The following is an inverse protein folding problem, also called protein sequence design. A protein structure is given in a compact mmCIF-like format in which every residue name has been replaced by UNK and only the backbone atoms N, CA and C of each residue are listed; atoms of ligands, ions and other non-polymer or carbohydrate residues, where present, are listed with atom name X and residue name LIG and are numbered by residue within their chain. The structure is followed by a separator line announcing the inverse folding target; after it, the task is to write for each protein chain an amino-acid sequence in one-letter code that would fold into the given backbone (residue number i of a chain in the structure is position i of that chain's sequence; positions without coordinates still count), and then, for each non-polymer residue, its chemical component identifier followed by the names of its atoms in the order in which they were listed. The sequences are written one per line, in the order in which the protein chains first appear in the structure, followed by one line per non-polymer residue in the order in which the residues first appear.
data_IF_439157573236
#
_entry.id   IF_439157573236
#
_cell.length_a   1.000
_cell.length_b   1.000
_cell.length_c   1.000
_cell.angle_alpha   90.00
_cell.angle_beta   90.00
_cell.angle_gamma   90.00
#
_symmetry.space_group_name_H-M   'P 1'
#
loop_
_entity.id
_entity.type
_entity.pdbx_description
1 polymer ?
#
# COMPACT_ATOMS: atom_id res chain seq x y z
N UNK A 1 -30.55 6.44 -12.55
CA UNK A 1 -29.56 7.01 -11.53
C UNK A 1 -28.12 6.93 -12.07
N UNK A 2 -28.07 7.29 -13.60
CA UNK A 2 -26.62 7.16 -14.47
C UNK A 2 -25.55 8.73 -14.32
N UNK A 3 -25.75 9.62 -13.29
CA UNK A 3 -25.79 10.96 -13.38
C UNK A 3 -24.60 11.57 -12.44
N UNK A 4 -24.42 10.57 -11.24
CA UNK A 4 -23.49 10.76 -10.09
C UNK A 4 -22.49 10.65 -10.41
N UNK A 5 -21.82 9.98 -11.51
CA UNK A 5 -20.55 9.55 -11.81
C UNK A 5 -19.59 9.81 -13.21
N UNK A 6 -20.37 10.34 -13.71
CA UNK A 6 -19.54 10.97 -14.82
C UNK A 6 -18.27 12.00 -14.81
N UNK A 7 -17.82 12.35 -13.82
CA UNK A 7 -16.54 13.28 -12.89
C UNK A 7 -15.64 12.47 -12.60
N UNK A 8 -16.19 11.15 -11.55
CA UNK A 8 -15.49 10.49 -10.79
C UNK A 8 -14.77 9.07 -11.80
N UNK A 9 -13.26 9.44 -11.34
CA UNK A 9 -12.45 7.90 -11.92
C UNK A 9 -12.84 7.19 -10.59
N UNK A 10 -13.33 5.70 -10.98
CA UNK A 10 -12.72 5.33 -9.75
C UNK A 10 -11.46 4.94 -9.58
N UNK A 11 -10.99 4.52 -10.51
CA UNK A 11 -8.97 4.52 -10.33
C UNK A 11 -8.62 5.13 -9.75
N UNK A 12 -8.41 6.58 -9.32
CA UNK A 12 -8.09 7.61 -9.02
C UNK A 12 -8.40 7.41 -7.52
N UNK A 13 -9.74 7.18 -6.79
CA UNK A 13 -9.94 6.94 -5.69
C UNK A 13 -9.65 5.38 -5.11
N UNK A 14 -9.68 4.58 -6.30
CA UNK A 14 -9.00 3.29 -5.77
C UNK A 14 -7.16 3.05 -5.67
N UNK A 15 -6.62 4.30 -6.49
CA UNK A 15 -5.08 4.15 -6.69
C UNK A 15 -5.07 4.85 -5.46
N UNK A 16 -5.59 5.72 -4.88
CA UNK A 16 -5.22 6.21 -3.46
C UNK A 16 -5.27 5.48 -2.65
N UNK A 17 -6.62 5.35 -2.17
CA UNK A 17 -7.00 4.53 -1.16
C UNK A 17 -6.33 2.96 -1.14
N UNK A 18 -6.02 2.02 -1.70
CA UNK A 18 -4.66 1.30 -2.17
C UNK A 18 -3.34 1.67 -1.54
N UNK A 19 -3.17 2.38 -2.25
CA UNK A 19 -2.05 3.17 -1.96
C UNK A 19 -1.41 3.81 -0.56
N UNK A 20 -2.38 4.60 -0.03
CA UNK A 20 -2.35 4.65 1.54
C UNK A 20 -2.53 3.59 2.36
N UNK A 21 -3.59 2.69 2.02
CA UNK A 21 -3.57 1.04 2.69
C UNK A 21 -2.47 0.66 2.72
N UNK A 22 -1.87 -0.01 1.71
CA UNK A 22 -0.36 -0.29 1.81
C UNK A 22 1.06 0.37 2.37
N UNK A 23 1.00 1.48 2.19
CA UNK A 23 2.08 2.08 3.19
C UNK A 23 1.64 1.94 4.82
N UNK A 24 0.20 2.06 5.06
CA UNK A 24 0.45 1.91 6.55
C UNK A 24 0.60 0.42 6.95
N UNK A 25 0.05 -0.48 5.83
CA UNK A 25 0.36 -1.39 6.28
C UNK A 25 1.52 -2.32 6.85
N UNK A 26 2.65 -1.46 6.03
CA UNK A 26 3.81 -1.92 5.90
C UNK A 26 4.39 -1.35 6.89
N UNK A 27 4.36 0.05 7.27
CA UNK A 27 4.46 0.68 8.38
C UNK A 27 4.37 -0.33 9.68
N UNK A 28 3.06 -0.22 9.88
CA UNK A 28 2.06 -1.21 10.89
C UNK A 28 2.89 -2.23 11.13
N UNK A 29 3.07 -3.04 10.32
CA UNK A 29 3.76 -4.65 10.03
C UNK A 29 4.77 -4.45 10.60
N UNK A 30 5.96 -3.77 10.26
CA UNK A 30 7.25 -3.80 10.80
C UNK A 30 6.91 -2.86 12.19
N UNK A 31 6.44 -1.92 12.20
CA UNK A 31 6.20 -1.83 13.58
C UNK A 31 5.81 -2.60 14.57
N UNK A 32 5.03 -3.93 14.56
CA UNK A 32 3.95 -4.76 15.09
C UNK A 32 5.11 -5.87 15.06
N UNK A 33 6.43 -5.92 14.43
CA UNK A 33 7.08 -7.45 14.40
C UNK A 33 6.88 -8.42 14.46
N UNK A 34 5.75 -9.02 13.75
CA UNK A 34 5.16 -10.29 14.16
C UNK A 34 6.32 -11.46 14.17
N UNK A 35 7.38 -11.13 13.22
CA UNK A 35 8.36 -12.14 13.30
C UNK A 35 9.36 -12.46 14.94
N UNK A 36 8.63 -11.63 15.87
CA UNK A 36 9.24 -11.97 17.01
C UNK A 36 8.32 -13.30 17.63
N UNK A 37 7.02 -13.26 17.64
CA UNK A 37 6.39 -14.12 18.09
C UNK A 37 6.59 -15.57 17.27
N UNK A 38 6.95 -15.64 16.44
CA UNK A 38 6.37 -16.74 15.36
C UNK A 38 7.67 -16.63 14.04
N UNK A 39 8.62 -17.89 14.13
CA UNK A 39 10.25 -17.85 13.52
C UNK A 39 11.20 -17.72 13.72
N UNK A 40 12.20 -18.28 12.61
CA UNK A 40 13.75 -17.77 13.19
C UNK A 40 14.18 -16.75 12.36
N UNK A 41 15.29 -16.53 12.18
CA UNK A 41 15.95 -15.33 11.23
C UNK A 41 15.87 -14.70 10.34
N UNK A 42 15.70 -16.56 9.56
CA UNK A 42 15.13 -16.39 7.75
C UNK A 42 13.82 -15.97 7.89
N UNK A 43 12.89 -15.78 8.83
CA UNK A 43 11.63 -15.59 8.48
C UNK A 43 11.70 -14.20 8.73
N UNK A 44 12.32 -13.39 9.53
CA UNK A 44 12.29 -12.18 10.12
C UNK A 44 13.01 -11.55 8.49
N UNK A 45 13.93 -11.82 8.26
CA UNK A 45 14.27 -11.55 7.05
C UNK A 45 13.57 -11.00 5.37
N UNK A 46 12.37 -12.57 5.39
CA UNK A 46 11.78 -12.55 4.22
C UNK A 46 10.48 -11.40 4.59
N UNK A 47 10.17 -11.19 5.94
CA UNK A 47 8.80 -10.59 6.43
C UNK A 47 9.04 -9.04 6.20
N UNK A 48 10.51 -8.40 6.45
CA UNK A 48 11.14 -6.87 6.31
C UNK A 48 11.39 -6.81 4.68
N UNK A 49 11.87 -7.69 4.06
CA UNK A 49 11.85 -7.49 2.29
C UNK A 49 10.67 -7.35 2.00
N UNK A 50 9.65 -7.76 2.49
CA UNK A 50 7.91 -7.98 2.18
C UNK A 50 7.25 -6.54 2.31
N UNK A 51 7.59 -6.31 3.59
CA UNK A 51 7.13 -4.48 4.20
C UNK A 51 7.84 -3.90 3.35
N UNK A 52 8.96 -3.79 3.14
CA UNK A 52 9.80 -2.90 2.06
C UNK A 52 8.64 -2.72 0.82
N UNK A 53 8.96 -4.15 0.18
CA UNK A 53 8.24 -4.09 -1.20
C UNK A 53 6.99 -3.16 -1.01
N UNK A 54 5.88 -4.02 -0.21
CA UNK A 54 4.68 -3.63 -0.05
C UNK A 54 4.52 -1.89 0.11
N UNK A 55 5.27 -1.40 1.29
CA UNK A 55 5.37 -0.07 0.70
C UNK A 55 5.65 0.75 -0.46
N UNK A 56 6.52 0.17 -0.80
CA UNK A 56 7.24 0.42 -2.56
C UNK A 56 5.95 1.01 -3.68
N UNK A 57 5.06 -0.61 -3.79
CA UNK A 57 3.74 -1.05 -4.19
C UNK A 57 2.74 0.39 -3.88
N UNK A 58 2.76 1.10 -2.34
CA UNK A 58 1.65 1.54 -2.14
C UNK A 58 2.18 3.05 -2.65
N UNK A 59 3.37 3.43 -2.27
CA UNK A 59 4.19 4.61 -2.66
C UNK A 59 3.81 4.98 -4.75
N UNK A 60 4.07 3.88 -5.61
CA UNK A 60 4.08 3.79 -6.89
C UNK A 60 2.78 4.12 -7.19
N UNK A 61 1.53 3.62 -6.33
CA UNK A 61 -0.03 3.80 -6.61
C UNK A 61 -0.25 5.35 -6.68
N UNK A 62 0.40 5.85 -5.62
CA UNK A 62 0.23 7.04 -5.40
C UNK A 62 0.65 8.38 -5.96
N UNK A 63 1.86 7.73 -6.66
CA UNK A 63 2.66 8.55 -7.53
C UNK A 63 2.40 8.19 -9.21
N UNK A 64 1.49 7.31 -9.27
CA UNK A 64 0.97 6.80 -10.63
C UNK A 64 -0.28 8.02 -10.68
N UNK A 65 -1.23 7.90 -9.55
CA UNK A 65 -2.24 8.54 -9.54
C UNK A 65 -2.17 10.01 -9.56
N UNK A 66 -0.97 10.59 -8.91
CA UNK A 66 -0.40 11.85 -8.92
C UNK A 66 -0.06 12.64 -9.89
N UNK A 67 0.48 11.89 -11.32
CA UNK A 67 0.73 11.93 -12.33
C UNK A 67 -0.51 11.77 -13.42
N UNK A 68 -1.01 10.48 -12.80
CA UNK A 68 -2.01 11.01 -14.02
C UNK A 68 -2.96 12.00 -14.05
N UNK A 69 -3.52 12.39 -12.70
CA UNK A 69 -4.13 14.22 -12.71
C UNK A 69 -3.92 15.17 -12.78
N UNK A 70 -2.67 15.06 -13.78
CA UNK A 70 -1.87 16.41 -13.70
C UNK A 70 -1.66 16.27 -15.65
#
# INVERSE_FOLDING_TARGET
MAGTLAGYDPFDALGTVLGVYLALVAIATLVGRPWQYTGGAGVMIVQIVGCVLTFFVGAALLALVYRVGR
#
